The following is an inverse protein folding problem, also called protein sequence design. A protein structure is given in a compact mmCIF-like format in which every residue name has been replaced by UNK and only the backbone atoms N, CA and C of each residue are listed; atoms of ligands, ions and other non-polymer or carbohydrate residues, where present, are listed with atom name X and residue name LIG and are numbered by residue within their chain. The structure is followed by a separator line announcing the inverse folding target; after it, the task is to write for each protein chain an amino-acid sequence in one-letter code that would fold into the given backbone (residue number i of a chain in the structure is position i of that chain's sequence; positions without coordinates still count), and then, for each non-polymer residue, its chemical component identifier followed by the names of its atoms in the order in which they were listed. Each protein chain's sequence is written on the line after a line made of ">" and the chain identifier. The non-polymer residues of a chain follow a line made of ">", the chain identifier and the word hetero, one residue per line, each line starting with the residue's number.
data_IF_495292556237
#
_entry.id   IF_495292556237
#
_cell.length_a   1.000
_cell.length_b   1.000
_cell.length_c   1.000
_cell.angle_alpha   90.00
_cell.angle_beta   90.00
_cell.angle_gamma   90.00
#
_symmetry.space_group_name_H-M   'P 1'
#
loop_
_entity.id
_entity.type
_entity.pdbx_description
1 polymer ?
#
# COMPACT_ATOMS: atom_id res chain seq x y z
N UNK A 1 -2.25 -11.96 1.94
CA UNK A 1 -3.70 -11.20 2.50
C UNK A 1 -3.95 -9.97 1.53
N UNK A 2 -3.03 -9.01 1.59
CA UNK A 2 -3.41 -7.42 1.18
C UNK A 2 -4.33 -7.59 -0.29
N UNK A 3 -3.97 -8.23 -1.09
CA UNK A 3 -4.39 -8.68 -2.07
C UNK A 3 -5.99 -9.13 -2.39
N UNK A 4 -6.16 -9.95 -1.25
CA UNK A 4 -7.11 -10.66 -1.30
C UNK A 4 -8.49 -9.56 -1.05
N UNK A 5 -8.33 -8.51 -0.02
CA UNK A 5 -9.84 -8.44 -0.28
C UNK A 5 -9.90 -7.12 -1.74
N UNK A 6 -9.35 -6.67 -2.07
CA UNK A 6 -9.27 -5.65 -3.69
C UNK A 6 -9.52 -7.07 -5.01
N UNK A 7 -9.95 -8.04 -4.69
CA UNK A 7 -10.69 -9.34 -5.54
C UNK A 7 -11.68 -8.88 -5.67
N UNK A 8 -12.42 -8.83 -6.96
CA UNK A 8 -13.60 -8.59 -6.91
C UNK A 8 -14.74 -10.05 -6.71
N UNK A 9 -14.35 -10.90 -6.19
CA UNK A 9 -14.68 -12.23 -5.40
C UNK A 9 -14.95 -12.10 -4.13
N UNK A 10 -14.25 -11.25 -3.17
CA UNK A 10 -14.33 -10.83 -2.01
C UNK A 10 -14.76 -9.52 -1.61
N UNK A 11 -14.76 -8.70 -3.18
CA UNK A 11 -15.08 -7.03 -2.32
C UNK A 11 -16.60 -7.26 -2.27
N UNK A 12 -17.12 -7.94 -3.66
CA UNK A 12 -18.57 -8.17 -3.83
C UNK A 12 -19.26 -8.78 -2.75
N UNK A 13 -18.89 -9.82 -1.96
CA UNK A 13 -19.97 -9.82 -0.48
C UNK A 13 -19.54 -9.29 0.34
N UNK A 14 -18.25 -8.78 0.33
CA UNK A 14 -18.32 -7.73 1.55
C UNK A 14 -19.10 -6.29 1.59
N UNK A 15 -19.15 -5.72 0.15
CA UNK A 15 -20.36 -4.53 0.21
C UNK A 15 -21.47 -5.51 0.33
N UNK A 16 -22.38 -6.21 -0.08
CA UNK A 16 -23.53 -6.51 -0.31
C UNK A 16 -23.67 -7.05 1.34
N UNK A 17 -22.75 -7.54 1.91
CA UNK A 17 -23.07 -7.43 3.42
C UNK A 17 -22.86 -6.26 4.47
N UNK A 18 -21.99 -5.15 3.68
CA UNK A 18 -22.19 -4.14 4.22
C UNK A 18 -23.42 -3.48 4.28
N UNK A 19 -24.29 -3.34 3.01
CA UNK A 19 -25.00 -3.03 2.76
C UNK A 19 -26.35 -3.57 3.27
N UNK A 20 -26.50 -4.63 3.74
CA UNK A 20 -27.76 -5.46 4.64
C UNK A 20 -27.50 -5.05 5.83
N UNK A 21 -26.40 -4.75 6.53
CA UNK A 21 -26.18 -4.31 8.00
C UNK A 21 -26.37 -2.92 7.97
N UNK A 22 -26.38 -1.79 7.18
CA UNK A 22 -26.74 -0.72 7.41
C UNK A 22 -28.24 -0.87 7.54
N UNK A 23 -29.02 -1.43 6.61
CA UNK A 23 -30.17 -1.66 6.56
C UNK A 23 -31.05 -2.19 7.80
N UNK A 24 -30.18 -3.29 8.67
CA UNK A 24 -30.64 -4.01 9.61
C UNK A 24 -30.83 -3.45 10.92
N UNK A 25 -29.33 -2.20 10.43
CA UNK A 25 -29.25 -1.67 11.69
C UNK A 25 -30.09 -0.59 11.77
N UNK A 26 -30.58 0.39 10.52
CA UNK A 26 -31.47 1.48 10.13
C UNK A 26 -32.76 1.34 10.71
N UNK A 27 -33.52 -0.55 9.85
CA UNK A 27 -34.34 -0.97 11.13
C UNK A 27 -34.37 -0.74 12.36
N UNK A 28 -33.82 -1.40 13.12
CA UNK A 28 -33.51 -1.16 14.41
C UNK A 28 -33.85 0.07 15.07
N UNK A 29 -33.07 0.98 14.24
CA UNK A 29 -33.16 2.12 15.18
C UNK A 29 -34.61 3.16 14.75
N UNK A 30 -35.43 2.54 13.56
CA UNK A 30 -36.02 3.38 13.69
C UNK A 30 -37.44 2.78 14.52
N UNK A 31 -37.29 1.03 14.66
CA UNK A 31 -38.09 0.70 15.68
C UNK A 31 -38.09 1.30 16.93
N UNK A 32 -36.70 1.52 17.41
CA UNK A 32 -36.99 2.13 18.86
C UNK A 32 -36.62 3.52 18.91
N UNK A 33 -37.00 4.01 17.68
CA UNK A 33 -37.88 5.68 17.86
C UNK A 33 -38.95 5.70 18.26
N UNK A 34 -39.65 4.81 17.44
CA UNK A 34 -40.83 4.99 17.22
C UNK A 34 -41.38 4.12 18.68
N UNK A 35 -40.68 3.32 19.25
CA UNK A 35 -41.31 3.07 20.18
C UNK A 35 -40.96 4.40 21.59
N UNK A 36 -40.09 4.69 21.57
CA UNK A 36 -39.69 6.30 22.28
C UNK A 36 -40.72 7.21 22.25
N UNK A 37 -41.11 7.04 20.94
CA UNK A 37 -41.99 8.47 20.35
C UNK A 37 -43.53 7.97 21.14
N UNK A 38 -43.74 6.93 20.73
CA UNK A 38 -45.07 6.57 21.50
C UNK A 38 -45.30 6.54 22.88
N UNK A 39 -44.05 6.19 23.73
CA UNK A 39 -43.59 6.64 25.49
C UNK A 39 -43.79 7.55 25.59
N UNK A 40 -43.11 8.91 24.97
CA UNK A 40 -43.15 10.59 25.36
C UNK A 40 -44.27 11.03 25.07
N UNK A 41 -45.23 10.63 24.06
CA UNK A 41 -46.72 10.87 23.66
C UNK A 41 -47.80 10.46 24.74
N UNK A 42 -47.86 9.39 25.72
CA UNK A 42 -48.70 8.77 26.67
C UNK A 42 -47.77 9.35 28.31
N UNK A 43 -46.65 9.95 27.99
CA UNK A 43 -45.96 10.54 29.50
C UNK A 43 -47.31 11.94 29.86
N UNK A 44 -47.68 11.41 31.34
CA UNK A 44 -47.16 10.91 32.48
C UNK A 44 -47.43 9.32 32.53
N UNK A 45 -48.51 9.19 31.94
CA UNK A 45 -49.20 7.77 32.63
C UNK A 45 -48.57 6.80 31.36
N UNK A 46 -47.50 6.10 31.45
CA UNK A 46 -46.67 4.86 30.70
C UNK A 46 -46.97 3.76 31.70
N UNK A 47 -47.99 3.10 31.00
CA UNK A 47 -48.12 1.48 31.51
C UNK A 47 -47.29 0.65 30.95
N UNK A 48 -46.39 1.32 30.14
CA UNK A 48 -45.23 0.21 29.70
C UNK A 48 -44.18 0.36 29.10
N UNK A 49 -42.72 0.11 29.95
CA UNK A 49 -41.81 0.61 29.89
C UNK A 49 -41.06 0.21 28.47
N UNK A 50 -40.05 0.98 28.42
CA UNK A 50 -39.15 0.74 27.02
C UNK A 50 -38.14 -0.78 27.36
N UNK A 51 -38.87 -1.67 26.10
CA UNK A 51 -38.28 -3.03 25.86
C UNK A 51 -37.48 -3.20 24.90
N UNK A 52 -36.22 -3.31 24.77
CA UNK A 52 -35.29 -3.81 23.73
C UNK A 52 -35.95 -5.14 23.31
N UNK A 53 -36.74 -5.40 22.31
CA UNK A 53 -36.77 -6.73 21.88
C UNK A 53 -35.93 -7.40 20.64
N UNK A 54 -36.05 -8.32 20.51
CA UNK A 54 -34.60 -8.90 19.03
C UNK A 54 -35.92 -8.75 18.04
N UNK A 55 -36.99 -8.90 17.74
CA UNK A 55 -37.73 -8.24 16.96
C UNK A 55 -37.53 -6.81 16.27
N UNK A 56 -36.54 -5.72 16.94
CA UNK A 56 -36.57 -4.68 16.51
C UNK A 56 -35.48 -4.76 15.31
N UNK A 57 -34.39 -5.79 15.26
CA UNK A 57 -33.81 -6.04 13.78
C UNK A 57 -34.33 -6.76 12.67
N UNK A 58 -35.40 -7.30 13.00
CA UNK A 58 -36.20 -7.86 11.65
C UNK A 58 -37.55 -7.67 11.67
N UNK A 59 -38.25 -6.96 12.44
CA UNK A 59 -39.50 -5.74 11.89
C UNK A 59 -39.37 -4.68 10.85
N UNK A 60 -39.53 -5.33 9.40
CA UNK A 60 -39.39 -4.32 8.40
C UNK A 60 -40.48 -3.85 7.89
N UNK A 61 -40.34 -2.66 8.50
CA UNK A 61 -41.89 -1.58 8.50
C UNK A 61 -42.00 -1.21 6.78
N UNK A 62 -41.76 -1.61 6.01
CA UNK A 62 -41.08 -0.98 4.78
C UNK A 62 -42.28 -0.48 3.90
N UNK A 63 -43.57 -0.68 4.25
CA UNK A 63 -44.59 -0.24 3.14
C UNK A 63 -45.09 0.77 4.11
N UNK A 64 -45.00 1.39 5.77
CA UNK A 64 -45.49 2.09 6.11
C UNK A 64 -44.28 3.61 6.02
N UNK A 65 -43.23 2.87 5.82
CA UNK A 65 -41.87 3.94 6.40
C UNK A 65 -41.24 4.24 4.67
N UNK A 66 -41.71 4.04 3.51
CA UNK A 66 -40.81 3.46 2.31
C UNK A 66 -40.10 4.79 2.02
N UNK A 67 -40.35 6.07 2.27
CA UNK A 67 -39.12 7.18 2.29
C UNK A 67 -37.93 6.82 2.88
N UNK A 68 -38.15 6.31 4.63
CA UNK A 68 -37.03 5.93 5.76
C UNK A 68 -36.04 4.64 4.51
N UNK A 69 -36.55 3.66 4.12
CA UNK A 69 -35.56 2.56 3.61
C UNK A 69 -35.13 3.25 1.99
N UNK A 70 -35.63 4.14 1.66
CA UNK A 70 -35.21 4.98 0.24
C UNK A 70 -33.77 5.63 0.68
N UNK A 71 -33.95 6.33 1.88
CA UNK A 71 -32.81 7.54 2.09
C UNK A 71 -31.49 6.36 2.65
N UNK A 72 -32.38 5.56 3.51
CA UNK A 72 -30.93 4.02 4.52
C UNK A 72 -30.61 3.65 3.16
N UNK A 73 -31.35 3.29 2.02
CA UNK A 73 -30.63 2.51 0.78
C UNK A 73 -29.88 3.91 -0.10
N UNK A 74 -29.81 5.18 0.21
CA UNK A 74 -29.20 5.70 -1.02
C UNK A 74 -28.03 6.08 0.18
N UNK A 75 -27.85 6.38 1.49
CA UNK A 75 -26.81 6.38 2.55
C UNK A 75 -25.70 4.80 2.09
N UNK A 76 -26.71 4.11 2.38
CA UNK A 76 -25.98 2.82 2.12
C UNK A 76 -24.53 2.07 1.46
N UNK A 77 -25.66 2.86 -0.31
CA UNK A 77 -24.96 2.85 -0.88
C UNK A 77 -24.00 3.53 -1.49
N UNK A 78 -24.06 5.13 -0.42
CA UNK A 78 -22.53 5.49 -0.87
C UNK A 78 -21.50 5.46 -0.22
N UNK A 79 -21.92 5.17 0.79
CA UNK A 79 -20.70 4.25 1.86
C UNK A 79 -20.29 2.93 0.89
N UNK A 80 -20.97 1.96 0.56
CA UNK A 80 -20.42 1.22 -0.33
C UNK A 80 -19.06 1.74 -1.32
N UNK A 81 -20.09 2.61 -2.37
CA UNK A 81 -19.30 3.48 -3.02
C UNK A 81 -17.98 4.11 -2.44
N UNK A 82 -18.05 4.92 -1.54
CA UNK A 82 -16.62 5.03 -0.67
C UNK A 82 -15.76 3.90 -0.45
N UNK A 83 -16.31 2.82 -0.21
CA UNK A 83 -15.60 1.60 0.67
C UNK A 83 -15.21 1.11 -0.74
N UNK A 84 -15.41 1.09 -1.25
CA UNK A 84 -15.30 0.07 -3.36
C UNK A 84 -13.91 1.26 -3.71
N UNK A 85 -14.29 2.78 -3.53
CA UNK A 85 -13.22 3.46 -4.03
C UNK A 85 -11.95 4.04 -2.61
N UNK A 86 -11.74 3.40 -1.88
CA UNK A 86 -10.68 3.20 -0.88
C UNK A 86 -9.67 1.99 -0.85
N UNK A 87 -10.74 1.00 -0.90
CA UNK A 87 -9.76 -0.61 -1.08
C UNK A 87 -9.29 -0.62 -2.53
N UNK A 88 -10.18 0.07 -3.25
CA UNK A 88 -9.36 -0.45 -4.81
C UNK A 88 -8.06 0.72 -5.23
N UNK A 89 -8.60 1.88 -4.58
CA UNK A 89 -7.22 2.89 -4.39
C UNK A 89 -5.90 2.58 -3.80
N UNK A 90 -6.25 2.06 -2.57
CA UNK A 90 -5.37 1.52 -1.66
C UNK A 90 -4.46 0.62 -2.16
N UNK A 91 -5.07 -0.63 -2.59
CA UNK A 91 -4.81 -1.79 -3.43
C UNK A 91 -3.94 -2.01 -4.52
N UNK A 92 -4.58 -0.48 -5.60
CA UNK A 92 -4.07 -0.41 -7.05
C UNK A 92 -2.59 -0.60 -7.08
N UNK A 93 -1.86 -1.27 -8.02
CA UNK A 93 -0.63 -1.42 -7.87
C UNK A 93 -0.06 -0.25 -8.76
N UNK A 94 0.93 -0.10 -7.39
CA UNK A 94 2.26 0.97 -7.87
C UNK A 94 2.64 0.52 -9.40
N UNK A 95 2.66 0.93 -10.69
CA UNK A 95 2.92 0.41 -11.73
C UNK A 95 4.37 -0.86 -11.53
N UNK A 96 4.29 -1.52 -12.42
CA UNK A 96 4.62 -3.18 -11.91
C UNK A 96 6.43 -3.46 -12.68
N UNK A 97 6.50 -2.16 -13.55
CA UNK A 97 7.73 -2.35 -14.32
C UNK A 97 8.36 -1.20 -14.31
N UNK A 98 8.54 -0.06 -13.45
CA UNK A 98 9.27 0.57 -12.38
C UNK A 98 10.49 0.26 -11.33
N UNK A 99 11.46 0.83 -11.18
CA UNK A 99 12.08 1.05 -10.08
C UNK A 99 11.46 0.94 -8.68
N UNK A 100 11.23 -0.18 -7.93
CA UNK A 100 10.36 0.31 -6.76
C UNK A 100 9.33 -1.03 -6.53
N UNK A 101 9.29 -2.12 -7.36
CA UNK A 101 8.28 -3.18 -7.72
C UNK A 101 8.04 -4.22 -5.85
N UNK A 102 7.62 -4.65 -5.56
CA UNK A 102 7.50 -5.60 -4.61
C UNK A 102 7.80 -6.70 -4.06
N UNK A 103 8.50 -7.21 -5.02
CA UNK A 103 9.44 -8.28 -5.11
C UNK A 103 10.66 -7.95 -5.67
N UNK A 104 11.31 -9.35 -5.43
CA UNK A 104 12.94 -8.97 -5.78
C UNK A 104 13.09 -9.39 -7.43
N UNK A 105 13.96 -8.23 -7.61
CA UNK A 105 14.11 -8.74 -9.12
C UNK A 105 14.64 -9.75 -10.30
N UNK A 106 14.31 -10.14 -10.99
CA UNK A 106 14.68 -11.68 -11.99
C UNK A 106 16.46 -11.42 -12.43
N UNK A 107 17.33 -12.19 -12.41
CA UNK A 107 18.18 -12.15 -13.03
C UNK A 107 18.20 -11.28 -14.55
N UNK A 108 17.51 -11.39 -15.28
CA UNK A 108 16.83 -10.66 -16.44
C UNK A 108 16.21 -9.35 -16.07
N UNK A 109 15.69 -9.13 -15.62
CA UNK A 109 15.18 -7.97 -15.23
C UNK A 109 16.68 -6.82 -14.61
N UNK A 110 17.63 -7.30 -14.02
CA UNK A 110 18.49 -6.57 -13.69
C UNK A 110 19.32 -6.12 -14.54
N UNK A 111 19.59 -7.40 -15.66
CA UNK A 111 20.44 -6.74 -16.67
C UNK A 111 19.75 -6.24 -18.10
N UNK A 112 18.51 -5.86 -18.26
CA UNK A 112 17.62 -5.48 -18.79
C UNK A 112 17.18 -3.36 -18.26
N UNK A 113 17.17 -3.92 -16.92
CA UNK A 113 17.39 -2.03 -16.10
C UNK A 113 18.65 -1.56 -15.52
N UNK A 114 19.54 -2.57 -15.76
CA UNK A 114 21.02 -2.06 -15.08
C UNK A 114 22.11 -1.83 -16.19
N UNK A 115 22.73 -1.04 -16.22
CA UNK A 115 23.94 -1.17 -17.38
C UNK A 115 25.10 -2.09 -17.19
N UNK A 116 25.49 -2.64 -17.94
CA UNK A 116 26.82 -4.61 -17.15
C UNK A 116 27.54 -3.19 -17.62
N UNK A 117 29.00 -3.02 -16.93
CA UNK A 117 29.95 -2.80 -17.33
C UNK A 117 31.07 -4.07 -16.72
N UNK A 118 32.52 -3.99 -17.15
CA UNK A 118 33.64 -4.89 -16.64
C UNK A 118 33.98 -4.59 -14.63
N UNK A 119 33.77 -5.98 -14.79
CA UNK A 119 34.26 -6.00 -12.99
C UNK A 119 35.08 -4.97 -12.70
N UNK A 120 36.33 -4.85 -13.26
CA UNK A 120 37.64 -3.84 -12.57
C UNK A 120 38.53 -3.85 -13.84
N UNK A 121 39.39 -2.95 -13.42
CA UNK A 121 40.98 -2.44 -14.56
C UNK A 121 40.27 -1.83 -15.79
N UNK A 122 38.87 -2.11 -16.56
CA UNK A 122 39.15 -1.36 -17.64
C UNK A 122 37.73 -0.37 -17.90
N UNK A 123 38.15 0.97 -18.26
CA UNK A 123 37.30 1.86 -18.53
C UNK A 123 35.97 1.42 -19.11
N UNK A 124 34.85 2.53 -19.35
CA UNK A 124 33.54 1.74 -19.86
C UNK A 124 32.93 3.20 -20.70
N UNK A 125 32.04 3.17 -21.29
CA UNK A 125 31.56 4.16 -22.31
C UNK A 125 30.43 4.63 -21.46
N UNK A 126 30.04 6.35 -20.93
CA UNK A 126 29.29 6.85 -20.29
C UNK A 126 29.13 7.28 -18.93
N UNK A 127 28.22 7.24 -17.97
CA UNK A 127 28.16 7.46 -16.97
C UNK A 127 28.72 6.39 -15.82
N UNK A 128 29.00 6.70 -14.97
CA UNK A 128 29.46 6.06 -13.79
C UNK A 128 27.88 5.60 -12.67
N UNK A 129 27.88 4.96 -12.00
CA UNK A 129 26.58 4.57 -11.13
C UNK A 129 26.45 4.01 -9.91
N UNK A 130 25.96 3.43 -8.95
CA UNK A 130 25.88 2.96 -7.94
C UNK A 130 25.63 1.17 -8.34
N UNK A 131 27.08 0.74 -7.45
CA UNK A 131 26.52 -0.98 -8.02
C UNK A 131 25.67 -2.19 -7.34
N UNK A 132 24.63 -2.41 -8.28
CA UNK A 132 23.39 -3.00 -7.91
C UNK A 132 23.66 -4.26 -7.84
N UNK A 133 24.41 -4.92 -8.63
CA UNK A 133 24.66 -6.33 -8.70
C UNK A 133 25.87 -7.07 -9.21
N UNK A 134 26.46 -8.05 -9.04
CA UNK A 134 27.52 -8.62 -9.36
C UNK A 134 27.68 -10.04 -10.32
N UNK A 135 28.01 -10.37 -11.11
CA UNK A 135 27.10 -11.29 -12.30
C UNK A 135 28.52 -12.13 -12.69
N UNK A 136 29.61 -12.91 -12.83
CA UNK A 136 30.34 -13.65 -13.50
C UNK A 136 31.43 -12.59 -13.49
N UNK A 137 32.11 -12.01 -14.51
CA UNK A 137 33.27 -11.08 -14.44
C UNK A 137 32.80 -9.36 -14.78
N UNK A 138 31.56 -9.32 -14.38
CA UNK A 138 30.60 -7.60 -14.80
C UNK A 138 29.96 -7.43 -13.42
N UNK A 139 30.21 -6.26 -13.17
CA UNK A 139 29.05 -5.56 -12.13
C UNK A 139 27.99 -4.64 -13.13
N UNK A 140 26.70 -4.36 -12.05
CA UNK A 140 25.42 -3.68 -13.14
C UNK A 140 25.34 -2.91 -12.38
N UNK A 141 25.29 -1.29 -12.74
CA UNK A 141 25.44 -0.35 -12.53
C UNK A 141 23.94 0.64 -12.57
N UNK A 142 23.49 1.43 -11.69
CA UNK A 142 22.39 2.25 -12.03
C UNK A 142 23.19 3.93 -11.96
N UNK A 143 23.23 4.35 -13.51
CA UNK A 143 24.03 5.34 -13.68
C UNK A 143 22.69 6.83 -13.72
N UNK A 144 21.76 6.26 -13.73
CA UNK A 144 20.34 7.44 -12.96
C UNK A 144 21.41 8.32 -11.71
N UNK A 145 20.52 9.95 -11.71
CA UNK A 145 20.70 10.57 -10.31
C UNK A 145 19.93 10.28 -9.32
N UNK A 146 20.46 9.03 -8.64
CA UNK A 146 19.55 8.50 -7.43
C UNK A 146 20.38 8.85 -6.41
N UNK A 147 19.55 8.83 -5.19
CA UNK A 147 20.34 8.95 -3.72
C UNK A 147 20.30 7.14 -2.89
N UNK A 148 21.27 6.66 -2.89
CA UNK A 148 21.34 5.31 -1.91
C UNK A 148 21.85 4.75 -1.06
N UNK A 149 21.24 4.46 -0.09
CA UNK A 149 20.83 4.19 1.24
C UNK A 149 21.89 2.92 1.45
N UNK A 150 22.82 2.56 2.27
CA UNK A 150 23.48 1.39 2.06
C UNK A 150 23.33 1.03 4.23
N UNK A 151 22.64 0.04 4.46
CA UNK A 151 22.36 -0.10 5.70
C UNK A 151 22.98 -1.70 5.82
N UNK A 152 23.44 -1.66 6.89
CA UNK A 152 24.21 -2.89 7.85
C UNK A 152 25.04 -2.99 8.84
N UNK A 153 25.21 -4.34 9.80
CA UNK A 153 25.41 -4.24 11.37
C UNK A 153 27.33 -3.51 10.31
N UNK A 154 27.78 -3.66 12.08
CA UNK A 154 29.55 -3.77 11.46
C UNK A 154 30.09 -5.12 10.94
N UNK A 155 31.30 -4.97 9.79
CA UNK A 155 31.56 -6.48 9.72
C UNK A 155 30.53 -7.24 8.49
N UNK A 156 29.31 -6.45 8.25
CA UNK A 156 28.50 -6.80 7.04
C UNK A 156 29.20 -6.77 5.88
N UNK A 157 30.75 -6.02 5.44
CA UNK A 157 30.95 -6.26 4.30
C UNK A 157 30.31 -5.02 3.62
N UNK A 158 29.05 -3.41 3.94
CA UNK A 158 29.14 -2.65 3.30
C UNK A 158 30.82 -2.13 2.44
N UNK A 159 31.74 -1.73 3.16
CA UNK A 159 32.63 -1.05 2.08
C UNK A 159 33.00 -2.49 1.45
N UNK A 160 33.61 -3.02 1.42
CA UNK A 160 33.90 -4.24 0.23
C UNK A 160 32.89 -4.80 -0.68
N UNK A 161 31.63 -4.61 -0.59
CA UNK A 161 30.42 -5.14 -1.49
C UNK A 161 29.89 -3.91 -2.23
N UNK A 162 30.12 -2.88 -1.56
CA UNK A 162 29.03 -1.82 -2.20
C UNK A 162 30.34 -0.34 -2.82
N UNK A 163 30.64 -0.03 -0.84
CA UNK A 163 31.21 1.51 -1.34
C UNK A 163 32.35 1.04 -2.32
N UNK A 164 33.28 0.36 -2.00
CA UNK A 164 35.11 0.31 -3.15
C UNK A 164 34.78 -0.23 -4.27
N UNK A 165 33.81 -1.04 -4.32
CA UNK A 165 33.35 -1.13 -6.37
C UNK A 165 32.65 -0.26 -6.66
N UNK A 166 31.56 0.72 -6.01
CA UNK A 166 31.36 1.98 -6.92
C UNK A 166 32.00 2.80 -6.40
N UNK A 167 32.57 3.70 -5.89
CA UNK A 167 34.07 4.18 -6.33
C UNK A 167 34.74 3.85 -7.29
N UNK A 168 35.59 2.51 -7.62
CA UNK A 168 36.02 2.38 -8.98
C UNK A 168 35.26 1.96 -10.15
N UNK A 169 34.17 1.64 -9.92
CA UNK A 169 33.20 2.19 -10.82
C UNK A 169 33.29 3.28 -11.73
N UNK A 170 32.61 3.98 -10.75
CA UNK A 170 32.60 6.04 -10.83
C UNK A 170 34.05 6.45 -11.48
N UNK A 171 35.15 6.02 -10.53
CA UNK A 171 36.22 6.01 -11.14
C UNK A 171 36.94 5.91 -13.11
N UNK A 172 36.37 4.78 -13.11
CA UNK A 172 36.52 4.10 -14.50
C UNK A 172 35.50 4.66 -15.29
N UNK A 173 34.82 5.36 -15.29
CA UNK A 173 33.65 5.90 -16.00
C UNK A 173 34.21 6.67 -17.75
N UNK A 174 33.79 6.70 -18.45
CA UNK A 174 33.90 7.62 -19.48
C UNK A 174 34.36 9.26 -19.26
N UNK A 175 32.34 9.10 -18.33
CA UNK A 175 32.15 10.66 -17.70
C UNK A 175 32.37 10.84 -16.41
N UNK A 176 33.79 11.02 -16.14
CA UNK A 176 34.14 10.66 -14.31
C UNK A 176 33.63 11.75 -13.71
N UNK A 177 32.84 11.35 -12.63
CA UNK A 177 32.44 12.68 -11.78
C UNK A 177 33.37 12.79 -10.87
N UNK A 178 33.14 14.06 -10.38
CA UNK A 178 33.83 14.84 -9.03
C UNK A 178 32.62 13.72 -7.69
N UNK A 179 33.84 13.23 -7.08
CA UNK A 179 33.47 12.30 -5.75
C UNK A 179 33.90 13.33 -4.52
N UNK A 180 32.91 13.56 -3.17
CA UNK A 180 33.54 13.77 -1.94
C UNK A 180 33.28 12.57 -1.08
N UNK A 181 34.39 11.72 -0.71
CA UNK A 181 34.21 10.61 0.39
C UNK A 181 34.72 10.74 1.57
N UNK A 182 33.58 11.07 2.17
CA UNK A 182 33.81 10.96 3.67
C UNK A 182 34.81 9.65 4.39
N UNK A 183 36.24 9.48 4.86
CA UNK A 183 36.92 8.37 4.97
C UNK A 183 37.34 8.11 6.15
N UNK A 184 36.60 8.08 6.85
CA UNK A 184 36.62 8.18 9.09
C UNK A 184 37.86 7.18 8.71
N UNK A 185 38.16 6.29 8.07
CA UNK A 185 39.07 5.10 8.65
C UNK A 185 40.52 4.94 7.50
N UNK A 186 40.98 5.89 6.37
CA UNK A 186 41.77 5.79 5.80
C UNK A 186 41.69 4.80 4.58
N UNK A 187 40.61 3.93 4.34
CA UNK A 187 40.25 2.81 3.30
C UNK A 187 40.32 2.67 1.69
N UNK A 188 39.37 4.13 2.06
CA UNK A 188 39.17 4.51 0.59
C UNK A 188 40.06 5.04 -0.23
N UNK A 189 41.60 5.28 0.33
CA UNK A 189 42.44 6.03 -0.42
C UNK A 189 43.52 5.19 -0.72
N UNK A 190 43.32 3.42 -1.00
CA UNK A 190 44.22 2.76 -0.85
C UNK A 190 43.74 1.78 -1.89
N UNK A 191 42.83 2.47 -2.93
CA UNK A 191 43.00 1.39 -3.96
C UNK A 191 43.74 1.85 -5.04
#
# INVERSE_FOLDING_TARGET
>A
MKAVLANKFVLIPLCIGLFLVVQVIGTFLLNLVQEALGLLQTFPNIEEPLTLEWGYFTTFQITEHPWFYGITSVLGLMLVGITIYKLTSNFASISRDEKGSQRFATKQEVAEQYKKIPEKEKSYRGKGGGVIAHKGHAHFIDDGAVHNMVIGTTRSGKGQLYVDPTIDAYARAEKKPSMIINDMKGGATRF
#
